data_IF_825770295801
#
_entry.id   IF_825770295801
#
_cell.length_a   1.000
_cell.length_b   1.000
_cell.length_c   1.000
_cell.angle_alpha   90.00
_cell.angle_beta   90.00
_cell.angle_gamma   90.00
#
_symmetry.space_group_name_H-M   'P 1'
#
loop_
_entity.id
_entity.type
_entity.pdbx_description
1 polymer ?
#
# COMPACT_ATOMS: atom_id res chain seq x y z
N UNK A 1 -57.21 -8.18 24.81
CA UNK A 1 -56.09 -8.26 23.66
C UNK A 1 -55.24 -7.62 24.96
N UNK A 2 -53.68 -7.69 25.14
CA UNK A 2 -53.10 -6.35 25.77
C UNK A 2 -51.57 -5.85 24.49
N UNK A 3 -51.44 -4.70 24.57
CA UNK A 3 -50.38 -3.86 23.74
C UNK A 3 -48.58 -4.55 24.40
N UNK A 4 -48.37 -4.68 23.49
CA UNK A 4 -47.05 -5.47 23.84
C UNK A 4 -45.84 -4.47 24.26
N UNK A 5 -45.94 -3.10 24.13
CA UNK A 5 -45.29 -1.67 24.46
C UNK A 5 -45.61 -1.53 25.99
N UNK A 6 -47.12 -1.12 26.09
CA UNK A 6 -47.41 -0.06 27.20
C UNK A 6 -48.02 -1.57 28.42
N UNK A 7 -48.47 -2.96 27.73
CA UNK A 7 -48.97 -3.97 28.37
C UNK A 7 -50.38 -3.47 29.01
N UNK A 8 -50.90 -2.30 28.70
CA UNK A 8 -52.64 -1.80 28.81
C UNK A 8 -53.51 -2.54 27.60
N UNK A 9 -54.54 -2.89 28.41
CA UNK A 9 -55.89 -3.17 27.29
C UNK A 9 -55.83 -2.61 25.84
N UNK A 10 -55.89 -3.24 24.74
CA UNK A 10 -56.62 -2.31 23.48
C UNK A 10 -57.91 -2.69 23.18
N UNK A 11 -58.08 -1.32 23.38
CA UNK A 11 -60.09 -1.07 22.99
C UNK A 11 -60.31 -0.83 21.80
N UNK A 12 -59.68 -0.64 20.99
CA UNK A 12 -59.94 0.15 20.23
C UNK A 12 -59.14 0.18 18.40
N UNK A 13 -59.07 0.54 17.88
CA UNK A 13 -58.20 0.47 16.37
C UNK A 13 -56.62 0.53 16.90
N UNK A 14 -56.00 -1.10 16.74
CA UNK A 14 -54.74 -1.34 16.78
C UNK A 14 -53.57 -2.01 15.65
N UNK A 15 -52.28 -2.14 15.78
CA UNK A 15 -51.87 -2.76 14.58
C UNK A 15 -51.45 -4.02 15.28
N UNK A 16 -51.41 -4.85 14.19
CA UNK A 16 -51.11 -6.25 14.52
C UNK A 16 -49.55 -6.45 13.93
N UNK A 17 -48.58 -6.48 14.83
CA UNK A 17 -47.02 -6.82 13.94
C UNK A 17 -46.27 -7.72 15.10
N UNK A 18 -45.53 -8.13 14.41
CA UNK A 18 -44.44 -9.08 15.10
C UNK A 18 -45.05 -10.15 16.21
N UNK A 19 -46.72 -10.67 15.73
CA UNK A 19 -47.38 -11.64 16.12
C UNK A 19 -48.14 -11.24 17.30
N UNK A 20 -47.94 -9.59 17.51
CA UNK A 20 -48.65 -9.33 18.85
C UNK A 20 -49.19 -7.74 18.53
N UNK A 21 -50.10 -7.39 19.29
CA UNK A 21 -50.98 -6.52 19.49
C UNK A 21 -50.03 -5.22 19.84
N UNK A 22 -50.49 -4.21 19.61
CA UNK A 22 -50.03 -2.53 19.76
C UNK A 22 -51.11 -1.60 19.74
N UNK A 23 -51.29 -0.95 20.92
CA UNK A 23 -51.70 0.44 20.45
C UNK A 23 -51.09 0.99 18.62
N UNK A 24 -51.37 1.97 18.44
CA UNK A 24 -51.29 2.57 17.44
C UNK A 24 -50.12 3.92 17.68
N UNK A 25 -50.09 4.38 18.98
CA UNK A 25 -49.15 5.44 19.28
C UNK A 25 -48.35 4.49 19.88
N UNK A 26 -48.71 3.50 20.53
CA UNK A 26 -47.67 2.53 21.01
C UNK A 26 -46.81 2.20 19.77
N UNK A 27 -46.96 1.36 18.66
CA UNK A 27 -46.16 1.34 17.56
C UNK A 27 -45.54 1.98 16.83
N UNK A 28 -44.27 3.03 17.14
CA UNK A 28 -43.34 4.14 16.91
C UNK A 28 -42.11 3.53 16.56
N UNK A 29 -41.80 3.82 15.62
CA UNK A 29 -40.33 3.79 15.08
C UNK A 29 -39.18 3.91 15.97
N UNK A 30 -38.29 3.16 16.31
CA UNK A 30 -37.59 2.73 17.50
C UNK A 30 -36.05 4.11 17.00
N UNK A 31 -35.86 4.33 15.58
CA UNK A 31 -35.41 5.97 15.24
C UNK A 31 -35.09 7.21 16.36
N UNK A 32 -36.79 7.21 15.32
CA UNK A 32 -37.38 9.12 15.80
C UNK A 32 -38.52 9.06 16.96
N UNK A 33 -38.85 7.77 16.92
CA UNK A 33 -39.99 7.38 18.00
C UNK A 33 -41.34 8.11 17.29
N UNK A 34 -41.87 8.46 16.76
CA UNK A 34 -42.66 8.75 15.72
C UNK A 34 -43.61 7.51 15.40
N UNK A 35 -45.06 7.35 15.57
CA UNK A 35 -45.64 6.61 14.60
C UNK A 35 -45.58 5.80 13.50
N UNK A 36 -45.20 4.59 13.03
CA UNK A 36 -45.44 3.61 12.19
C UNK A 36 -46.63 3.79 11.49
N UNK A 37 -46.86 3.83 10.07
CA UNK A 37 -47.92 3.85 9.54
C UNK A 37 -47.97 3.06 7.77
N UNK A 38 -48.02 2.16 7.24
CA UNK A 38 -47.24 1.45 6.20
C UNK A 38 -46.42 0.50 6.39
N UNK A 39 -45.14 0.83 5.17
CA UNK A 39 -44.11 -0.38 5.24
C UNK A 39 -43.33 0.33 6.03
N UNK A 40 -42.62 -0.77 6.97
CA UNK A 40 -41.99 -1.04 8.31
C UNK A 40 -40.44 -1.79 7.83
N UNK A 41 -39.17 -1.66 8.64
CA UNK A 41 -38.39 -2.41 8.76
C UNK A 41 -38.05 -3.03 9.96
N UNK A 42 -38.05 -4.10 10.33
CA UNK A 42 -38.10 -4.95 11.80
C UNK A 42 -37.04 -5.21 11.45
N UNK A 43 -36.25 -4.47 13.07
CA UNK A 43 -34.58 -4.93 13.40
C UNK A 43 -34.97 -4.96 15.36
N UNK A 44 -34.30 -6.13 15.63
CA UNK A 44 -34.22 -6.47 16.72
C UNK A 44 -35.49 -6.66 17.88
N UNK A 45 -36.44 -6.52 17.22
CA UNK A 45 -38.04 -7.00 17.48
C UNK A 45 -38.71 -5.63 17.33
N UNK A 46 -37.82 -4.25 17.19
CA UNK A 46 -38.32 -3.25 16.78
C UNK A 46 -38.54 -2.60 15.75
N UNK A 47 -39.75 -1.47 15.06
CA UNK A 47 -39.86 -1.30 14.05
C UNK A 47 -39.24 -0.22 13.70
N UNK A 48 -39.00 -0.14 12.45
CA UNK A 48 -37.99 1.40 12.16
C UNK A 48 -39.21 1.59 10.64
N UNK A 49 -39.01 3.00 10.68
CA UNK A 49 -39.45 3.79 9.01
C UNK A 49 -38.03 3.29 8.52
N UNK A 50 -38.30 3.21 7.08
CA UNK A 50 -37.68 2.78 5.81
C UNK A 50 -36.30 3.89 6.08
N UNK A 51 -36.92 5.04 6.02
CA UNK A 51 -35.83 6.08 6.21
C UNK A 51 -35.13 6.59 7.45
N UNK A 52 -35.51 6.11 8.50
CA UNK A 52 -34.52 6.16 9.76
C UNK A 52 -33.78 4.98 9.42
N UNK A 53 -34.24 3.70 9.35
CA UNK A 53 -33.55 2.56 8.92
C UNK A 53 -31.90 2.69 8.50
N UNK A 54 -32.42 3.63 7.11
CA UNK A 54 -31.45 3.96 6.00
C UNK A 54 -30.17 4.90 6.99
N UNK A 55 -30.72 5.68 7.05
CA UNK A 55 -30.36 7.08 8.02
C UNK A 55 -29.35 6.07 9.21
N UNK A 56 -29.83 5.41 9.90
CA UNK A 56 -29.34 4.70 11.20
C UNK A 56 -28.06 3.79 10.84
N UNK A 57 -28.69 3.16 9.71
CA UNK A 57 -27.61 1.70 9.65
C UNK A 57 -26.86 1.35 7.97
N UNK A 58 -27.09 2.64 7.24
CA UNK A 58 -26.43 1.98 5.94
C UNK A 58 -25.54 3.61 5.92
N UNK A 59 -24.14 3.27 5.08
CA UNK A 59 -23.49 4.61 5.12
C UNK A 59 -23.50 5.07 3.97
N UNK A 60 -23.44 6.12 3.78
CA UNK A 60 -23.42 6.74 2.84
C UNK A 60 -22.09 6.72 1.93
N UNK A 61 -22.04 6.44 0.32
CA UNK A 61 -21.04 6.36 -0.71
C UNK A 61 -19.68 8.14 -0.33
N UNK A 62 -18.56 7.72 -0.33
CA UNK A 62 -17.92 8.92 0.34
C UNK A 62 -17.99 9.69 -0.35
N UNK A 63 -18.23 9.19 -2.54
CA UNK A 63 -17.75 10.05 -3.70
C UNK A 63 -19.00 10.55 -4.20
N UNK A 64 -20.32 10.32 -3.81
CA UNK A 64 -21.56 10.51 -4.21
C UNK A 64 -22.71 10.80 -3.04
N UNK A 65 -22.71 10.56 -2.07
CA UNK A 65 -23.26 10.86 -0.70
C UNK A 65 -24.47 10.09 -0.63
N UNK A 66 -24.84 9.49 -1.84
CA UNK A 66 -26.56 8.51 -1.92
C UNK A 66 -25.81 7.22 -1.03
N UNK A 67 -27.25 7.18 -0.27
CA UNK A 67 -27.02 5.47 0.81
C UNK A 67 -26.76 4.43 -0.44
N UNK A 68 -25.27 3.80 0.42
CA UNK A 68 -24.96 2.50 0.04
C UNK A 68 -25.82 1.36 -0.58
N UNK A 69 -25.94 0.39 -1.24
CA UNK A 69 -26.72 -0.71 -1.99
C UNK A 69 -25.79 -2.26 -0.99
N UNK A 70 -26.10 -3.31 -0.65
CA UNK A 70 -25.76 -4.26 -0.20
C UNK A 70 -24.22 -4.54 -0.99
N UNK A 71 -24.20 -4.28 -2.34
CA UNK A 71 -22.65 -4.54 -3.19
C UNK A 71 -22.26 -2.76 -3.03
N UNK A 72 -21.17 -2.65 -2.37
CA UNK A 72 -20.66 -1.77 -2.52
C UNK A 72 -18.47 -1.90 -2.59
N UNK A 73 -17.85 -0.87 -2.72
CA UNK A 73 -15.89 -0.87 -2.85
C UNK A 73 -15.83 -0.28 -1.31
N UNK A 74 -14.71 -0.75 -0.96
CA UNK A 74 -13.95 -0.21 -0.18
C UNK A 74 -12.24 -0.40 -0.55
N UNK A 75 -11.60 0.91 0.26
CA UNK A 75 -10.67 0.90 -0.21
C UNK A 75 -9.95 0.68 1.09
N UNK A 76 -8.54 0.34 1.27
CA UNK A 76 -7.74 0.22 2.69
C UNK A 76 -8.02 0.89 3.70
N UNK A 77 -8.49 2.34 3.36
CA UNK A 77 -8.74 3.41 4.52
C UNK A 77 -9.94 3.13 4.76
N UNK A 78 -10.98 2.35 4.65
CA UNK A 78 -12.44 2.57 5.10
C UNK A 78 -13.30 3.21 3.92
N UNK A 79 -13.02 4.25 2.72
CA UNK A 79 -13.54 4.60 2.21
C UNK A 79 -14.75 3.85 1.86
N UNK A 80 -15.88 3.46 2.02
CA UNK A 80 -16.67 3.12 1.13
C UNK A 80 -17.50 3.84 0.14
N UNK A 81 -17.69 2.86 -1.21
CA UNK A 81 -18.00 3.82 -2.32
C UNK A 81 -18.96 3.08 -3.37
N UNK A 82 -19.93 3.35 -4.12
CA UNK A 82 -20.82 2.76 -4.89
C UNK A 82 -20.29 1.93 -5.88
N UNK A 83 -20.92 1.03 -6.52
CA UNK A 83 -19.74 0.09 -8.04
C UNK A 83 -19.78 1.02 -8.66
N UNK A 84 -20.53 1.71 -9.09
CA UNK A 84 -20.58 2.79 -10.58
C UNK A 84 -19.15 4.01 -10.18
N UNK A 85 -18.02 3.87 -9.32
CA UNK A 85 -17.61 4.43 -9.38
C UNK A 85 -15.82 3.78 -9.55
N UNK A 86 -16.22 2.23 -9.69
CA UNK A 86 -15.06 1.54 -10.08
C UNK A 86 -13.92 2.00 -10.93
N UNK A 87 -14.45 2.95 -11.83
CA UNK A 87 -13.55 3.30 -13.01
C UNK A 87 -12.65 4.61 -12.90
N UNK A 88 -13.00 4.96 -11.38
CA UNK A 88 -11.95 6.02 -10.53
C UNK A 88 -10.38 5.84 -10.21
N UNK A 89 -9.34 6.21 -10.78
CA UNK A 89 -7.89 5.80 -10.53
C UNK A 89 -8.09 5.50 -9.16
N UNK A 90 -7.10 4.53 -8.40
CA UNK A 90 -6.87 4.52 -7.00
C UNK A 90 -5.16 4.97 -7.28
N UNK A 91 -4.87 6.12 -5.79
CA UNK A 91 -3.55 6.30 -5.71
C UNK A 91 -2.58 5.46 -5.76
N UNK A 92 -1.55 5.68 -6.60
CA UNK A 92 -0.50 4.67 -6.39
C UNK A 92 0.39 4.43 -5.33
N UNK A 93 0.01 5.93 -4.43
CA UNK A 93 0.90 5.58 -2.93
C UNK A 93 0.08 5.50 -1.86
N UNK A 94 -0.73 5.57 -2.22
CA UNK A 94 -1.96 5.18 -0.98
C UNK A 94 -3.21 4.22 -0.72
N UNK A 95 -3.24 3.50 -2.27
CA UNK A 95 -4.74 3.33 -2.78
C UNK A 95 -5.81 3.71 -2.64
N UNK A 96 -6.12 5.03 -1.94
CA UNK A 96 -7.43 5.56 -1.52
C UNK A 96 -7.66 5.78 -3.16
N UNK A 97 -9.04 5.43 -3.31
CA UNK A 97 -10.17 6.20 -4.59
C UNK A 97 -10.01 7.58 -4.96
N UNK A 98 -9.13 8.42 -5.71
CA UNK A 98 -9.07 9.28 -6.60
C UNK A 98 -10.32 10.17 -6.89
N UNK A 99 -10.23 10.75 -6.01
CA UNK A 99 -11.66 12.07 -6.38
C UNK A 99 -11.67 13.41 -5.44
N UNK A 100 -12.76 14.21 -5.96
CA UNK A 100 -12.82 15.13 -5.27
C UNK A 100 -13.13 15.45 -3.84
N UNK A 101 -14.26 14.80 -3.44
CA UNK A 101 -14.61 14.41 -2.13
C UNK A 101 -13.87 13.41 -1.11
N UNK A 102 -13.08 12.85 -1.38
CA UNK A 102 -12.09 12.01 -1.08
C UNK A 102 -10.56 12.32 -0.80
N UNK A 103 -10.41 13.05 -1.85
CA UNK A 103 -8.52 12.96 -1.95
C UNK A 103 -8.10 14.49 -2.72
N UNK A 104 -9.45 15.53 -2.55
CA UNK A 104 -9.50 16.62 -3.46
C UNK A 104 -9.24 16.54 -4.79
N UNK A 105 -8.99 15.03 -5.46
CA UNK A 105 -8.37 14.86 -6.90
C UNK A 105 -6.97 14.20 -6.83
N UNK A 106 -6.54 14.42 -7.78
CA UNK A 106 -5.01 13.91 -7.78
C UNK A 106 -4.28 13.86 -9.34
N UNK A 107 -3.35 13.80 -9.83
CA UNK A 107 -2.42 13.93 -10.78
C UNK A 107 -2.43 13.07 -11.44
N UNK A 108 -2.69 12.48 -13.26
CA UNK A 108 -2.64 11.36 -13.42
C UNK A 108 -1.75 11.36 -14.56
N UNK A 109 -0.40 10.91 -14.49
CA UNK A 109 0.55 10.80 -15.57
C UNK A 109 0.50 9.59 -16.49
N UNK A 110 0.80 10.34 -17.91
CA UNK A 110 0.55 9.30 -18.99
C UNK A 110 0.80 7.76 -19.17
N UNK A 111 1.28 7.33 -18.23
CA UNK A 111 1.76 6.18 -18.22
C UNK A 111 1.08 5.08 -17.07
N UNK A 112 -0.03 5.98 -17.00
CA UNK A 112 -1.29 5.23 -15.94
C UNK A 112 -1.18 6.02 -14.26
N UNK A 113 0.54 6.28 -14.22
CA UNK A 113 0.47 6.31 -12.73
C UNK A 113 -0.68 7.37 -11.98
N UNK A 114 -1.19 7.66 -10.78
CA UNK A 114 -2.29 7.85 -10.13
C UNK A 114 -1.91 8.68 -8.73
N UNK A 115 -1.40 9.87 -8.53
CA UNK A 115 -1.14 10.89 -7.00
C UNK A 115 -2.19 11.30 -6.41
N UNK A 116 -2.99 11.19 -5.68
CA UNK A 116 -3.90 11.73 -4.87
C UNK A 116 -3.54 12.78 -4.26
N UNK A 117 -3.91 14.37 -4.09
CA UNK A 117 -3.60 15.56 -3.34
C UNK A 117 -3.61 15.80 -2.14
N UNK A 118 -4.10 14.16 -1.32
CA UNK A 118 -3.39 13.89 0.30
C UNK A 118 -2.15 13.18 0.25
N UNK A 119 -1.58 12.96 -0.83
CA UNK A 119 -0.23 12.56 -0.95
C UNK A 119 0.64 13.69 -1.06
N UNK A 120 0.53 14.21 -2.00
CA UNK A 120 1.54 15.42 -2.34
C UNK A 120 1.51 16.27 -1.50
N UNK A 121 1.01 16.32 -0.76
CA UNK A 121 0.81 17.26 0.77
C UNK A 121 2.28 17.40 1.56
N UNK A 122 2.68 16.01 1.53
CA UNK A 122 3.81 15.54 2.07
C UNK A 122 4.96 14.83 1.30
N UNK A 123 4.88 15.92 -0.38
CA UNK A 123 5.60 15.02 -1.32
C UNK A 123 7.04 16.43 -1.17
N UNK A 124 8.17 15.00 -1.25
CA UNK A 124 8.97 15.12 -1.63
C UNK A 124 9.85 15.83 -2.83
N UNK A 125 10.00 17.14 -2.77
CA UNK A 125 10.01 17.99 -3.91
C UNK A 125 11.39 18.93 -3.81
N UNK A 126 12.13 18.95 -3.29
CA UNK A 126 13.30 19.59 -3.28
C UNK A 126 14.80 18.86 -2.71
N UNK A 127 15.79 19.83 -2.77
CA UNK A 127 17.17 18.86 -3.05
C UNK A 127 17.65 18.89 -1.22
N UNK A 128 17.20 19.92 -0.94
CA UNK A 128 17.77 19.81 0.75
C UNK A 128 17.05 18.81 1.62
N UNK A 129 15.50 18.40 1.22
CA UNK A 129 15.16 17.42 1.88
C UNK A 129 15.70 15.75 1.18
N UNK A 130 15.92 15.99 -0.01
CA UNK A 130 16.24 14.36 -0.72
C UNK A 130 17.62 14.05 0.03
N UNK A 131 18.57 15.17 0.01
CA UNK A 131 19.61 14.96 1.00
C UNK A 131 19.46 14.17 2.30
N UNK A 132 18.35 15.25 2.66
CA UNK A 132 18.17 14.77 4.62
C UNK A 132 17.88 13.25 4.57
N UNK A 133 16.40 12.91 3.90
CA UNK A 133 16.31 11.60 3.49
C UNK A 133 17.46 10.38 3.27
N UNK A 134 18.19 10.90 2.60
CA UNK A 134 19.40 9.86 2.12
C UNK A 134 20.63 9.64 3.19
N UNK A 135 20.60 11.01 3.89
CA UNK A 135 21.70 10.25 5.31
C UNK A 135 21.20 9.66 5.99
N UNK A 136 19.50 9.83 6.56
CA UNK A 136 18.78 9.19 6.99
C UNK A 136 18.48 7.60 6.84
N UNK A 137 18.56 7.30 5.81
CA UNK A 137 17.88 6.00 5.33
C UNK A 137 19.48 5.27 4.72
N UNK A 138 20.49 5.83 4.68
CA UNK A 138 21.91 5.46 4.88
C UNK A 138 22.22 4.64 6.54
N UNK A 139 22.06 5.59 6.77
CA UNK A 139 21.94 5.27 8.13
C UNK A 139 20.93 3.84 8.98
N UNK A 140 19.85 3.89 8.13
CA UNK A 140 19.06 2.62 8.41
C UNK A 140 19.42 1.68 7.84
N UNK A 141 20.10 1.78 6.51
CA UNK A 141 20.77 0.76 5.81
C UNK A 141 22.11 -0.11 6.61
N UNK A 142 22.80 0.87 6.96
CA UNK A 142 23.65 0.34 7.80
C UNK A 142 23.37 -0.46 8.96
N UNK A 143 22.27 0.31 9.57
CA UNK A 143 21.98 -0.48 10.98
C UNK A 143 21.13 -2.11 10.76
N UNK A 144 20.90 -2.25 9.62
CA UNK A 144 20.57 -3.28 8.94
C UNK A 144 21.54 -4.73 8.60
N UNK A 145 23.05 -3.84 8.31
CA UNK A 145 24.29 -4.24 8.83
C UNK A 145 25.07 -4.31 6.97
N UNK A 146 24.01 -3.73 6.31
CA UNK A 146 24.17 -3.10 5.14
C UNK A 146 24.92 -1.71 4.92
N UNK A 147 26.29 -1.60 4.98
CA UNK A 147 26.96 -0.70 4.53
C UNK A 147 27.76 0.07 3.39
N UNK A 148 27.51 1.35 3.51
CA UNK A 148 28.26 1.73 1.92
C UNK A 148 29.47 2.97 2.09
N UNK A 149 29.41 3.12 3.41
CA UNK A 149 31.09 3.83 3.57
C UNK A 149 31.01 4.80 3.18
N UNK A 150 32.26 5.04 2.26
CA UNK A 150 32.73 6.01 1.52
C UNK A 150 31.89 5.60 -0.25
N UNK A 151 31.11 5.23 -0.32
CA UNK A 151 30.18 4.96 -1.51
C UNK A 151 29.57 6.17 -2.20
N UNK A 152 29.91 6.63 -2.88
CA UNK A 152 29.15 8.03 -3.56
C UNK A 152 28.10 7.43 -4.17
N UNK A 153 26.64 7.65 -3.06
CA UNK A 153 24.82 6.77 -3.70
C UNK A 153 24.27 8.44 -3.95
N UNK A 154 24.62 9.43 -5.30
CA UNK A 154 24.57 10.77 -5.01
C UNK A 154 22.56 10.13 -5.06
N UNK A 155 21.45 10.93 -4.23
CA UNK A 155 19.72 10.55 -5.06
C UNK A 155 19.92 11.88 -5.28
N UNK A 156 19.00 11.93 -6.42
CA UNK A 156 17.98 13.55 -7.02
C UNK A 156 16.78 12.77 -7.20
N UNK A 157 15.64 13.94 -7.60
CA UNK A 157 14.39 13.79 -7.72
C UNK A 157 14.13 13.63 -9.74
N UNK A 158 13.18 13.03 -10.19
CA UNK A 158 13.15 12.84 -11.42
C UNK A 158 11.65 12.57 -12.04
N UNK A 159 10.96 13.40 -12.82
CA UNK A 159 9.87 13.24 -13.60
C UNK A 159 9.98 11.98 -14.29
N UNK A 160 8.56 11.61 -14.50
CA UNK A 160 8.45 10.40 -15.65
C UNK A 160 8.99 10.16 -16.86
N UNK A 161 9.84 11.06 -17.30
CA UNK A 161 10.09 11.06 -18.79
C UNK A 161 11.65 10.58 -18.57
N UNK A 162 12.47 11.37 -17.38
CA UNK A 162 13.55 11.01 -17.05
C UNK A 162 13.55 9.30 -16.78
N UNK A 163 12.82 8.89 -15.23
CA UNK A 163 12.84 7.65 -14.83
C UNK A 163 12.41 6.68 -16.60
N UNK A 164 11.57 7.25 -17.17
CA UNK A 164 11.61 5.86 -18.49
C UNK A 164 12.85 6.26 -19.06
N UNK A 165 13.25 7.19 -19.69
CA UNK A 165 14.74 7.16 -20.29
C UNK A 165 15.98 6.36 -19.95
N UNK A 166 16.00 6.65 -18.36
CA UNK A 166 16.76 5.63 -17.89
C UNK A 166 16.48 4.02 -17.42
N UNK A 167 15.33 3.69 -17.46
CA UNK A 167 14.55 2.53 -17.15
C UNK A 167 15.58 1.14 -17.96
N UNK A 168 16.13 0.19 -17.76
CA UNK A 168 16.69 -0.83 -18.57
C UNK A 168 16.40 -1.89 -18.93
N UNK A 169 14.62 -2.24 -18.40
CA UNK A 169 13.51 -2.93 -18.30
C UNK A 169 12.30 -3.06 -18.76
N UNK A 170 11.18 -3.45 -19.30
CA UNK A 170 10.07 -3.07 -19.74
C UNK A 170 8.78 -3.09 -18.77
N UNK A 171 9.30 -4.27 -17.96
CA UNK A 171 8.66 -5.10 -16.99
C UNK A 171 8.32 -4.75 -16.06
N UNK A 172 7.22 -3.27 -16.14
CA UNK A 172 6.82 -2.81 -14.97
C UNK A 172 5.26 -2.77 -15.00
N UNK A 173 5.14 -3.48 -15.72
CA UNK A 173 3.09 -3.97 -16.00
C UNK A 173 2.30 -4.18 -13.96
N UNK A 174 3.12 -4.27 -13.31
CA UNK A 174 2.33 -4.34 -11.77
C UNK A 174 2.91 -3.39 -10.97
N UNK A 175 4.41 -3.08 -11.27
CA UNK A 175 5.62 -1.92 -10.54
C UNK A 175 5.64 -0.79 -10.93
N UNK A 176 5.18 0.01 -10.33
CA UNK A 176 5.11 1.08 -11.15
C UNK A 176 6.67 1.90 -10.97
N UNK A 177 7.31 1.95 -11.95
CA UNK A 177 8.66 2.35 -11.90
C UNK A 177 9.01 3.94 -11.30
N UNK A 178 9.25 4.04 -9.92
CA UNK A 178 9.10 4.79 -8.69
C UNK A 178 10.44 5.29 -8.34
N UNK A 179 11.16 4.51 -8.60
CA UNK A 179 13.22 5.09 -8.28
C UNK A 179 13.89 4.09 -9.45
N UNK A 180 14.99 4.22 -9.32
CA UNK A 180 16.37 3.76 -10.38
C UNK A 180 17.61 4.21 -9.39
N UNK A 181 18.31 2.83 -9.26
CA UNK A 181 19.55 3.01 -8.98
C UNK A 181 20.26 3.37 -10.72
N UNK A 182 21.12 3.73 -11.09
CA UNK A 182 21.81 4.12 -12.37
C UNK A 182 23.63 3.66 -12.13
N UNK A 183 23.97 2.99 -12.95
CA UNK A 183 25.51 3.15 -13.23
C UNK A 183 26.18 2.63 -14.36
N UNK A 184 26.95 2.90 -15.02
CA UNK A 184 27.44 2.65 -16.17
C UNK A 184 28.57 1.20 -16.17
N UNK A 185 28.53 0.20 -17.14
CA UNK A 185 29.62 -0.85 -17.12
C UNK A 185 30.06 -0.54 -18.43
N UNK A 186 31.57 -0.95 -18.48
CA UNK A 186 32.66 -0.96 -19.24
C UNK A 186 33.25 -2.32 -19.78
N UNK A 187 32.88 -2.73 -20.66
CA UNK A 187 33.48 -3.50 -21.53
C UNK A 187 34.57 -4.02 -22.54
N UNK A 188 35.46 -5.05 -22.30
CA UNK A 188 36.18 -5.03 -23.24
C UNK A 188 36.00 -6.57 -23.62
N UNK A 189 35.59 -6.72 -25.10
CA UNK A 189 34.91 -7.88 -25.40
C UNK A 189 33.61 -8.29 -24.12
N UNK A 190 33.63 -9.64 -23.59
CA UNK A 190 32.71 -9.83 -22.84
C UNK A 190 33.25 -9.91 -21.39
N UNK A 191 34.75 -9.11 -21.05
CA UNK A 191 34.67 -8.76 -19.58
C UNK A 191 34.32 -7.76 -19.31
N UNK A 192 34.05 -7.34 -17.87
CA UNK A 192 33.99 -6.00 -17.07
C UNK A 192 35.39 -5.33 -17.21
N UNK A 193 35.62 -4.64 -17.58
CA UNK A 193 36.65 -3.82 -17.29
C UNK A 193 36.50 -3.01 -16.38
N UNK A 194 35.19 -1.97 -15.97
CA UNK A 194 34.90 -0.89 -15.52
C UNK A 194 33.40 -0.73 -14.70
N UNK A 195 33.46 -0.69 -13.87
CA UNK A 195 32.09 -0.29 -13.50
C UNK A 195 32.12 1.17 -12.92
N UNK A 196 31.37 2.49 -12.82
CA UNK A 196 30.51 3.58 -11.93
C UNK A 196 29.47 3.59 -11.58
N UNK A 197 28.84 3.51 -10.43
CA UNK A 197 28.04 3.89 -9.96
C UNK A 197 27.95 5.85 -10.48
N UNK A 198 26.55 6.00 -11.09
CA UNK A 198 25.99 7.40 -11.11
C UNK A 198 25.23 8.13 -10.33
N UNK A 199 24.16 7.75 -9.92
CA UNK A 199 23.09 8.22 -9.15
C UNK A 199 21.69 7.04 -8.85
N UNK A 200 21.02 7.72 -7.94
CA UNK A 200 19.88 7.25 -7.73
C UNK A 200 18.62 7.98 -7.85
N UNK A 201 17.83 7.99 -9.14
CA UNK A 201 16.72 8.72 -9.13
C UNK A 201 15.48 8.39 -8.79
N UNK A 202 14.19 9.29 -8.18
CA UNK A 202 13.60 8.87 -7.47
C UNK A 202 12.30 10.31 -7.58
N UNK A 203 11.03 9.33 -8.05
CA UNK A 203 9.97 10.10 -8.40
C UNK A 203 9.47 11.41 -7.85
N UNK A 204 9.58 12.01 -8.23
CA UNK A 204 9.23 13.46 -7.91
C UNK A 204 7.61 13.88 -7.53
N UNK A 205 7.46 14.46 -5.54
CA UNK A 205 6.39 14.59 -5.21
C UNK A 205 6.00 13.27 -4.37
N UNK A 206 6.72 12.12 -4.54
CA UNK A 206 6.21 11.16 -3.72
C UNK A 206 6.14 11.07 -1.99
N UNK A 207 5.19 10.95 -1.41
CA UNK A 207 4.89 11.03 0.38
C UNK A 207 6.26 10.56 0.12
N UNK A 208 6.84 11.28 1.53
CA UNK A 208 7.72 11.13 2.39
C UNK A 208 8.32 9.53 2.57
N UNK A 209 6.60 8.91 3.46
CA UNK A 209 7.20 7.44 3.60
C UNK A 209 7.21 6.70 2.06
N UNK A 210 6.79 6.88 1.58
CA UNK A 210 6.84 6.23 -0.22
C UNK A 210 8.36 6.59 -0.51
N UNK A 211 8.92 7.69 -0.39
CA UNK A 211 10.10 8.00 -0.97
C UNK A 211 10.82 7.38 -0.38
N UNK A 212 11.10 7.14 0.82
CA UNK A 212 11.69 6.16 1.65
C UNK A 212 12.00 4.77 1.38
N UNK A 213 10.78 4.64 1.33
CA UNK A 213 10.49 3.22 0.71
C UNK A 213 10.84 2.79 -0.51
N UNK A 214 11.00 3.69 -1.11
CA UNK A 214 11.76 3.32 -3.05
C UNK A 214 13.25 3.83 -2.99
N UNK A 215 13.90 4.74 -1.60
CA UNK A 215 15.04 4.98 -1.15
C UNK A 215 15.85 3.89 -0.53
N UNK A 216 15.46 3.48 0.05
CA UNK A 216 15.91 2.42 0.65
C UNK A 216 16.18 0.89 -0.50
N UNK A 217 15.17 0.99 -1.34
CA UNK A 217 15.20 -0.37 -2.01
C UNK A 217 16.30 0.22 -3.45
N UNK A 218 16.33 1.11 -3.73
CA UNK A 218 17.64 1.80 -4.61
C UNK A 218 18.65 1.58 -4.37
N UNK A 219 18.74 1.78 -2.47
CA UNK A 219 19.90 2.09 -1.75
C UNK A 219 20.73 0.52 -1.57
N UNK A 220 19.80 -0.36 -1.15
CA UNK A 220 20.31 -1.98 -1.65
C UNK A 220 20.38 -2.39 -2.91
N UNK A 221 19.83 -1.82 -4.15
CA UNK A 221 21.08 -1.98 -5.37
C UNK A 221 21.96 -1.58 -5.96
N UNK A 222 22.37 -0.21 -4.42
CA UNK A 222 23.62 0.39 -5.09
C UNK A 222 24.37 -0.59 -3.77
N UNK A 223 24.13 -0.74 -3.15
CA UNK A 223 24.75 -1.76 -2.01
C UNK A 223 25.37 -2.89 -2.79
N UNK A 224 24.56 -3.84 -3.52
CA UNK A 224 25.05 -5.10 -4.31
C UNK A 224 25.66 -4.30 -5.04
N UNK A 225 25.68 -3.03 -5.84
CA UNK A 225 26.97 -3.04 -7.02
C UNK A 225 28.21 -2.49 -6.30
N UNK A 226 28.07 -2.03 -5.31
CA UNK A 226 29.65 -1.67 -4.80
C UNK A 226 30.04 -3.09 -4.03
N UNK A 227 29.43 -4.28 -3.63
CA UNK A 227 29.64 -5.36 -3.23
C UNK A 227 29.93 -6.95 -4.35
N UNK A 228 29.67 -5.91 -5.09
CA UNK A 228 29.85 -6.70 -6.01
C UNK A 228 30.52 -6.64 -7.49
N UNK A 229 32.01 -6.33 -6.61
CA UNK A 229 33.26 -5.59 -8.27
C UNK A 229 34.08 -6.31 -9.43
N UNK A 230 33.38 -7.58 -9.11
CA UNK A 230 34.02 -8.37 -10.24
C UNK A 230 32.20 -8.50 -11.60
N UNK A 231 31.34 -7.94 -10.93
CA UNK A 231 30.06 -7.38 -11.58
C UNK A 231 29.48 -9.29 -12.05
N UNK A 232 29.00 -9.36 -12.83
CA UNK A 232 27.83 -10.72 -12.83
C UNK A 232 26.48 -10.16 -12.53
N UNK A 233 25.76 -10.68 -13.18
CA UNK A 233 24.35 -10.89 -13.34
C UNK A 233 23.92 -11.78 -11.75
N UNK A 234 22.87 -10.75 -11.11
CA UNK A 234 21.86 -11.41 -10.05
C UNK A 234 20.55 -11.76 -10.66
N UNK A 235 19.98 -13.24 -10.48
CA UNK A 235 18.58 -12.88 -11.43
C UNK A 235 18.63 -11.97 -10.93
N UNK A 236 17.23 -11.55 -11.36
CA UNK A 236 16.12 -10.38 -11.20
C UNK A 236 15.11 -10.65 -9.89
N UNK A 237 14.94 -12.01 -10.11
CA UNK A 237 13.69 -12.44 -8.67
C UNK A 237 14.21 -12.57 -7.82
N UNK A 238 15.95 -12.63 -7.67
CA UNK A 238 16.52 -12.78 -6.06
C UNK A 238 17.35 -11.50 -5.71
N UNK A 239 17.50 -10.78 -7.18
CA UNK A 239 17.75 -9.01 -6.68
C UNK A 239 16.36 -8.44 -6.14
N UNK A 240 15.68 -8.06 -6.32
CA UNK A 240 14.12 -7.87 -6.55
C UNK A 240 13.60 -8.01 -4.83
N UNK A 241 13.49 -9.55 -4.88
CA UNK A 241 13.24 -10.11 -3.83
C UNK A 241 13.87 -9.67 -2.62
N UNK A 242 15.66 -9.23 -2.70
CA UNK A 242 16.24 -9.11 -1.46
C UNK A 242 15.82 -7.13 -1.37
N UNK A 243 15.76 -6.79 -2.23
CA UNK A 243 15.73 -5.06 -2.37
C UNK A 243 14.25 -5.14 -1.25
N UNK A 244 13.20 -5.62 -2.00
CA UNK A 244 11.68 -5.78 -1.19
C UNK A 244 11.47 -6.07 0.22
N UNK A 245 12.82 -6.91 0.70
CA UNK A 245 12.79 -7.82 1.73
C UNK A 245 12.99 -6.71 2.55
N UNK A 246 14.39 -5.80 2.25
CA UNK A 246 14.91 -4.63 2.75
C UNK A 246 14.37 -3.60 2.91
N UNK A 247 13.42 -3.14 2.46
CA UNK A 247 12.16 -2.46 2.55
C UNK A 247 11.35 -2.75 3.35
N UNK A 248 10.76 -4.44 3.47
CA UNK A 248 9.91 -4.59 4.52
C UNK A 248 10.37 -4.63 5.74
N UNK A 249 11.66 -4.80 5.99
CA UNK A 249 12.33 -4.70 6.86
C UNK A 249 12.10 -3.28 7.74
N UNK A 250 12.64 -2.17 6.91
CA UNK A 250 12.35 -1.04 7.42
C UNK A 250 10.75 -0.79 7.85
N UNK A 251 10.01 -1.02 6.86
CA UNK A 251 8.62 -0.74 6.88
C UNK A 251 8.04 -1.34 8.35
N UNK A 252 8.18 -2.36 8.65
CA UNK A 252 7.95 -3.32 9.99
C UNK A 252 8.49 -2.43 11.54
N UNK A 253 9.32 -1.94 10.96
CA UNK A 253 10.04 -0.88 12.60
C UNK A 253 9.40 0.64 12.53
N UNK A 254 8.59 1.15 11.48
CA UNK A 254 7.32 2.20 11.32
C UNK A 254 6.39 1.71 12.20
N UNK A 255 5.36 2.93 13.15
CA UNK A 255 4.15 2.76 13.88
C UNK A 255 3.28 3.41 12.77
N UNK A 256 3.23 3.91 11.67
CA UNK A 256 1.93 4.48 10.54
C UNK A 256 1.84 3.27 10.38
N UNK A 257 0.09 4.21 9.78
CA UNK A 257 -0.76 2.96 8.91
C UNK A 257 -0.29 2.80 7.35
N UNK A 258 0.14 4.42 6.65
CA UNK A 258 0.85 4.28 5.42
C UNK A 258 1.80 3.07 5.88
N UNK A 259 2.75 2.34 6.67
CA UNK A 259 3.94 1.59 6.63
C UNK A 259 2.78 0.11 6.99
N UNK A 260 1.65 0.08 7.61
CA UNK A 260 0.88 -1.02 7.44
C UNK A 260 0.10 -1.19 6.30
N UNK A 261 -0.08 -0.39 5.34
CA UNK A 261 -0.80 -0.31 4.20
C UNK A 261 0.38 -1.33 3.35
N UNK A 262 1.92 -0.37 3.03
CA UNK A 262 2.56 -0.65 2.23
C UNK A 262 2.86 -2.45 2.54
N UNK A 263 3.35 -2.82 3.97
CA UNK A 263 3.55 -4.24 4.23
C UNK A 263 2.47 -5.46 3.89
N UNK A 264 1.06 -4.72 4.24
CA UNK A 264 0.14 -5.46 3.59
C UNK A 264 0.30 -5.22 1.66
N UNK A 265 0.11 -4.44 1.31
CA UNK A 265 0.49 -4.65 -0.37
C UNK A 265 1.84 -5.47 -0.43
N UNK A 266 3.12 -5.71 0.20
CA UNK A 266 4.11 -6.32 -0.45
C UNK A 266 3.78 -7.76 0.27
N UNK A 267 2.90 -8.02 0.99
CA UNK A 267 2.92 -9.52 1.72
C UNK A 267 1.58 -10.14 0.59
N UNK A 268 0.92 -9.40 -0.36
CA UNK A 268 0.11 -9.90 -0.83
C UNK A 268 0.03 -9.59 -2.19
N UNK A 269 1.28 -9.34 -2.39
CA UNK A 269 2.14 -9.18 -4.25
C UNK A 269 1.73 -10.54 -4.27
N UNK A 270 1.30 -10.99 -6.13
CA UNK A 270 1.66 -12.38 -6.48
C UNK A 270 2.51 -12.26 -8.13
N UNK A 271 2.84 -10.72 -7.95
CA UNK A 271 3.96 -11.18 -9.33
C UNK A 271 5.17 -11.44 -8.99
N UNK A 272 5.61 -12.57 -9.94
CA UNK A 272 7.07 -13.24 -9.88
C UNK A 272 8.17 -12.92 -9.59
N UNK A 273 8.55 -11.42 -9.95
CA UNK A 273 10.10 -11.29 -9.70
C UNK A 273 9.47 -10.94 -8.11
N UNK A 274 8.90 -9.35 -7.70
CA UNK A 274 8.96 -9.16 -6.47
C UNK A 274 8.20 -9.61 -5.53
N UNK A 275 6.96 -10.18 -5.80
CA UNK A 275 6.03 -10.74 -4.42
C UNK A 275 6.35 -12.46 -4.42
N UNK A 276 7.02 -13.21 -5.54
CA UNK A 276 7.29 -14.38 -5.11
C UNK A 276 9.18 -14.17 -4.42
N UNK A 277 10.36 -13.44 -5.28
CA UNK A 277 11.04 -12.89 -4.92
C UNK A 277 11.21 -12.32 -3.23
N UNK A 278 10.41 -12.04 -2.85
CA UNK A 278 9.66 -11.25 -1.61
C UNK A 278 9.87 -12.48 -0.77
N UNK A 279 9.10 -13.25 -0.97
CA UNK A 279 8.76 -14.37 -0.33
C UNK A 279 9.59 -15.26 -0.08
N UNK A 280 10.63 -15.38 -1.37
CA UNK A 280 12.18 -16.26 -0.80
C UNK A 280 12.81 -15.46 0.02
N UNK A 281 13.21 -14.61 -0.33
CA UNK A 281 14.13 -13.57 0.57
C UNK A 281 13.86 -13.51 2.07
N UNK A 282 11.80 -13.74 2.14
CA UNK A 282 11.82 -13.26 4.02
C UNK A 282 12.45 -15.07 4.57
N UNK A 283 11.89 -16.01 3.50
CA UNK A 283 12.27 -17.25 4.13
C UNK A 283 13.68 -17.55 4.09
N UNK A 284 14.60 -17.33 3.27
CA UNK A 284 15.90 -16.99 3.46
C UNK A 284 16.37 -16.44 4.66
N UNK A 285 16.00 -15.07 5.38
CA UNK A 285 15.96 -14.61 6.19
C UNK A 285 15.67 -14.76 7.74
N UNK A 286 15.45 -15.97 7.42
CA UNK A 286 14.54 -16.87 9.03
C UNK A 286 16.00 -18.16 8.94
N UNK A 287 16.63 -18.46 7.63
CA UNK A 287 18.17 -18.94 7.91
C UNK A 287 19.45 -18.33 7.80
N UNK A 288 19.09 -17.14 7.68
CA UNK A 288 20.85 -16.28 7.84
C UNK A 288 20.07 -15.12 8.15
N UNK A 289 21.35 -14.16 8.66
CA UNK A 289 21.35 -12.71 9.13
C UNK A 289 21.43 -11.85 7.66
N UNK A 290 21.28 -10.96 7.80
CA UNK A 290 20.62 -10.41 6.66
C UNK A 290 21.91 -9.76 5.73
N UNK A 291 22.79 -9.61 6.23
CA UNK A 291 24.39 -9.21 5.94
C UNK A 291 25.38 -10.72 5.63
N UNK A 292 25.24 -11.95 6.02
CA UNK A 292 25.43 -13.02 5.86
C UNK A 292 24.23 -13.40 4.83
N UNK A 293 23.16 -13.51 4.20
CA UNK A 293 22.24 -13.75 3.20
C UNK A 293 22.84 -12.67 1.81
N UNK A 294 23.00 -11.29 1.93
CA UNK A 294 23.46 -10.57 0.94
C UNK A 294 24.74 -11.24 0.46
N UNK A 295 25.97 -11.69 1.44
CA UNK A 295 27.19 -12.13 0.83
C UNK A 295 26.63 -13.31 0.40
N UNK A 296 25.82 -14.72 0.48
CA UNK A 296 25.28 -15.84 0.08
C UNK A 296 25.07 -15.63 -1.34
N UNK A 297 24.33 -14.43 -1.40
CA UNK A 297 23.87 -13.92 -2.93
C UNK A 297 24.80 -13.72 -3.90
N UNK A 298 25.34 -12.53 -3.16
CA UNK A 298 26.44 -12.12 -3.89
C UNK A 298 27.55 -13.40 -4.44
N UNK A 299 27.77 -14.50 -3.91
CA UNK A 299 28.79 -15.78 -4.22
C UNK A 299 27.71 -16.67 -5.15
N UNK A 300 26.73 -16.79 -4.56
CA UNK A 300 26.00 -18.34 -5.37
C UNK A 300 25.06 -17.70 -6.45
N UNK A 301 24.37 -16.30 -6.48
CA UNK A 301 23.47 -15.43 -7.21
C UNK A 301 22.10 -16.30 -6.91
N UNK A 302 21.79 -17.06 -6.17
CA UNK A 302 20.49 -17.31 -5.46
C UNK A 302 20.59 -17.47 -3.94
N UNK A 303 19.09 -17.42 -3.38
CA UNK A 303 18.85 -17.77 -2.47
C UNK A 303 19.07 -19.01 -1.52
N UNK A 304 19.61 -19.15 -0.58
CA UNK A 304 19.96 -20.35 0.03
C UNK A 304 19.21 -21.47 0.46
N UNK A 305 19.17 -22.74 0.30
CA UNK A 305 18.09 -23.96 1.00
C UNK A 305 18.76 -23.63 2.22
N UNK A 306 18.19 -24.27 2.86
CA UNK A 306 18.24 -24.95 4.35
C UNK A 306 19.77 -25.57 4.59
N UNK A 307 19.56 -26.51 3.78
CA UNK A 307 21.17 -27.17 4.31
C UNK A 307 22.72 -26.12 3.80
N UNK A 308 22.18 -25.39 2.59
CA UNK A 308 23.58 -24.15 2.18
C UNK A 308 23.41 -24.01 3.59
N UNK A 309 22.71 -22.71 3.92
CA UNK A 309 22.49 -21.63 4.82
C UNK A 309 23.51 -22.99 6.14
N UNK A 310 23.57 -24.01 6.68
CA UNK A 310 23.79 -24.35 7.78
C UNK A 310 25.62 -24.74 7.50
N UNK A 311 25.89 -24.84 6.47
CA UNK A 311 27.16 -24.83 6.24
C UNK A 311 27.61 -23.25 5.82
N UNK A 312 26.88 -22.32 6.06
CA UNK A 312 27.37 -21.00 5.92
C UNK A 312 27.81 -19.88 6.43
N UNK A 313 27.12 -19.99 8.14
CA UNK A 313 26.87 -19.55 9.26
C UNK A 313 28.33 -19.71 9.79
#
# INVERSE_FOLDING_TARGET
>A
MRCHRCSKPVTSQFVRAFDKVWHRECFVCAGCKKPVAGQYIRRKGQPWHTACFRKAFIPDCVVCQKPLSNQYLQDYWGNKYCITHRSYASCTSCSRIVCGPVTGGGMRFPDGLTICNLCTVSGVSTPGRVQQLALEMRSVLRSLGLNLYEAETPVRLADRDELHSNSRHDNHDEHPLLGLAIWSTTYVGKRIVGRQFKEILIQTNLPEEHFRTVLIHELTHAWFFYNNPKGGAIPLQVEEGICVLVEYLWLKSQKTEDARYRRAMIERCKDPIYGEGFQKALKAKQLLKLSSLCRYILENKKFPSRLAAFFYD
#
